data_IF_448280245472
#
_entry.id   IF_448280245472
#
_cell.length_a   1.000
_cell.length_b   1.000
_cell.length_c   1.000
_cell.angle_alpha   90.00
_cell.angle_beta   90.00
_cell.angle_gamma   90.00
#
_symmetry.space_group_name_H-M   'P 1'
#
loop_
_entity.id
_entity.type
_entity.pdbx_description
1 polymer ?
#
# COMPACT_ATOMS: atom_id res chain seq x y z
N UNK A 1 -1.90 31.08 -19.84
CA UNK A 1 -2.23 29.75 -20.61
C UNK A 1 -2.66 28.54 -19.81
N UNK A 2 -3.78 28.34 -19.14
CA UNK A 2 -3.99 27.28 -18.51
C UNK A 2 -4.78 26.07 -18.83
N UNK A 3 -4.49 24.69 -18.71
CA UNK A 3 -4.64 23.75 -19.68
C UNK A 3 -5.81 23.18 -18.70
N UNK A 4 -7.00 23.74 -18.78
CA UNK A 4 -8.51 23.19 -17.99
C UNK A 4 -8.75 21.70 -18.51
N UNK A 5 -8.29 20.88 -17.76
CA UNK A 5 -8.64 19.27 -17.91
C UNK A 5 -10.47 19.83 -17.78
N UNK A 6 -11.03 20.21 -18.85
CA UNK A 6 -12.91 19.76 -18.79
C UNK A 6 -13.32 18.13 -18.59
N UNK A 7 -13.19 18.16 -17.32
CA UNK A 7 -14.07 16.30 -17.09
C UNK A 7 -15.64 17.26 -17.74
N UNK A 8 -15.66 15.81 -18.76
CA UNK A 8 -16.95 16.17 -19.37
C UNK A 8 -18.19 15.42 -18.12
N UNK A 9 -19.28 16.47 -18.20
CA UNK A 9 -20.41 16.37 -17.62
C UNK A 9 -21.31 14.72 -17.62
N UNK A 10 -20.69 14.01 -16.51
CA UNK A 10 -21.97 12.79 -16.67
C UNK A 10 -23.09 12.72 -16.11
N UNK A 11 -23.01 13.69 -15.79
CA UNK A 11 -24.86 14.35 -15.89
C UNK A 11 -25.96 13.77 -16.69
N UNK A 12 -26.48 12.33 -16.72
CA UNK A 12 -27.35 12.18 -17.18
C UNK A 12 -27.27 10.43 -17.52
N UNK A 13 -27.79 9.61 -16.19
CA UNK A 13 -28.31 8.51 -16.56
C UNK A 13 -28.61 8.18 -14.82
N UNK A 14 -30.13 7.29 -15.07
CA UNK A 14 -31.29 7.57 -13.57
C UNK A 14 -30.43 6.42 -12.86
N UNK A 15 -31.54 6.13 -11.54
CA UNK A 15 -30.57 5.11 -10.73
C UNK A 15 -30.69 4.03 -10.62
N UNK A 16 -29.88 3.03 -10.69
CA UNK A 16 -29.80 1.85 -9.66
C UNK A 16 -29.38 1.36 -8.89
N UNK A 17 -29.90 0.86 -8.20
CA UNK A 17 -29.73 -0.32 -6.86
C UNK A 17 -28.56 -1.00 -7.01
N UNK A 18 -26.87 -0.90 -7.20
CA UNK A 18 -26.48 -1.74 -6.58
C UNK A 18 -26.02 -1.72 -5.32
N UNK A 19 -26.48 -2.84 -4.74
CA UNK A 19 -26.13 -4.03 -3.63
C UNK A 19 -24.39 -4.39 -4.37
N UNK A 20 -23.57 -2.97 -4.29
CA UNK A 20 -22.29 -3.59 -4.89
C UNK A 20 -21.69 -5.04 -3.49
N UNK A 21 -21.60 -5.88 -4.25
CA UNK A 21 -21.71 -7.32 -3.41
C UNK A 21 -19.77 -6.75 -3.40
N UNK A 22 -19.49 -6.68 -1.71
CA UNK A 22 -17.32 -6.72 -1.32
C UNK A 22 -16.75 -7.47 -2.23
N UNK A 23 -17.49 -8.57 -2.93
CA UNK A 23 -16.60 -9.89 -3.38
C UNK A 23 -16.28 -9.44 -4.64
N UNK A 24 -17.13 -8.71 -5.98
CA UNK A 24 -16.71 -8.22 -6.98
C UNK A 24 -15.94 -7.02 -7.24
N UNK A 25 -15.67 -6.22 -5.71
CA UNK A 25 -14.35 -4.98 -5.89
C UNK A 25 -13.39 -5.51 -6.19
N UNK A 26 -13.11 -6.95 -5.62
CA UNK A 26 -11.57 -7.96 -5.22
C UNK A 26 -10.76 -7.74 -6.75
N UNK A 27 -11.58 -7.78 -7.73
CA UNK A 27 -11.03 -8.49 -8.97
C UNK A 27 -11.08 -7.43 -10.04
N UNK A 28 -11.65 -6.10 -9.65
CA UNK A 28 -11.33 -4.98 -10.56
C UNK A 28 -10.19 -3.86 -9.75
N UNK A 29 -9.44 -3.32 -11.24
CA UNK A 29 -8.07 -2.14 -10.50
C UNK A 29 -9.17 -1.16 -10.25
N UNK A 30 -9.24 -0.76 -8.86
CA UNK A 30 -9.31 0.52 -8.33
C UNK A 30 -9.03 1.56 -8.87
N UNK A 31 -9.59 2.60 -9.75
CA UNK A 31 -8.97 3.78 -9.83
C UNK A 31 -8.50 4.94 -8.90
N UNK A 32 -7.40 5.43 -8.84
CA UNK A 32 -7.34 6.40 -7.55
C UNK A 32 -6.91 7.81 -8.05
N UNK A 33 -7.31 9.02 -7.82
CA UNK A 33 -6.90 9.95 -8.30
C UNK A 33 -6.19 11.06 -6.77
N UNK A 34 -4.99 11.57 -7.28
CA UNK A 34 -4.95 12.05 -5.32
C UNK A 34 -4.83 14.15 -6.23
N UNK A 35 -5.85 14.76 -5.68
CA UNK A 35 -5.88 16.26 -5.60
C UNK A 35 -5.07 16.55 -5.57
N UNK A 36 -4.65 17.98 -5.74
CA UNK A 36 -3.49 18.85 -5.42
C UNK A 36 -2.20 18.43 -5.01
N UNK A 37 -1.73 17.47 -5.81
CA UNK A 37 -0.61 17.50 -5.34
C UNK A 37 0.48 18.57 -6.20
N UNK A 38 1.32 19.43 -5.28
CA UNK A 38 2.20 20.37 -5.81
C UNK A 38 3.05 20.11 -6.85
N UNK A 39 2.98 21.19 -7.65
CA UNK A 39 3.68 20.89 -9.27
C UNK A 39 5.40 19.99 -8.75
N UNK A 40 5.71 20.71 -8.05
CA UNK A 40 7.68 20.46 -7.82
C UNK A 40 7.40 19.29 -7.57
N UNK A 41 6.37 18.73 -6.58
CA UNK A 41 6.53 17.18 -5.87
C UNK A 41 6.48 15.78 -7.16
N UNK A 42 5.57 16.30 -7.80
CA UNK A 42 4.79 15.77 -9.40
C UNK A 42 6.21 15.53 -10.54
N UNK A 43 6.56 16.42 -10.53
CA UNK A 43 7.98 16.97 -11.35
C UNK A 43 8.98 15.78 -10.88
N UNK A 44 9.25 15.85 -9.50
CA UNK A 44 10.10 15.27 -8.72
C UNK A 44 9.88 13.75 -9.02
N UNK A 45 8.33 13.46 -8.48
CA UNK A 45 8.02 12.12 -9.12
C UNK A 45 8.30 11.53 -10.68
N UNK A 46 8.02 12.01 -11.10
CA UNK A 46 8.45 11.68 -12.62
C UNK A 46 9.99 11.46 -13.10
N UNK A 47 10.67 12.43 -12.60
CA UNK A 47 12.02 12.47 -12.44
C UNK A 47 12.77 11.26 -11.86
N UNK A 48 12.07 10.76 -10.62
CA UNK A 48 12.50 9.39 -10.26
C UNK A 48 11.99 8.17 -11.23
N UNK A 49 10.64 8.60 -11.30
CA UNK A 49 9.76 7.08 -12.38
C UNK A 49 11.15 7.17 -13.58
N UNK A 50 11.49 8.13 -14.23
CA UNK A 50 12.24 8.29 -15.34
C UNK A 50 13.46 7.65 -15.02
N UNK A 51 14.35 7.77 -14.12
CA UNK A 51 15.67 7.11 -13.58
C UNK A 51 15.06 5.72 -13.60
N UNK A 52 14.15 5.38 -12.98
CA UNK A 52 13.79 4.14 -12.61
C UNK A 52 12.99 3.06 -13.95
N UNK A 53 13.35 3.81 -15.39
CA UNK A 53 12.88 3.17 -16.61
C UNK A 53 11.51 2.84 -16.29
N UNK A 54 10.63 3.64 -15.58
CA UNK A 54 9.12 3.15 -15.25
C UNK A 54 7.84 4.40 -15.66
N UNK A 55 7.10 3.74 -15.80
CA UNK A 55 6.25 5.01 -16.28
C UNK A 55 5.88 5.86 -14.95
N UNK A 56 5.36 6.61 -14.66
CA UNK A 56 5.29 7.59 -13.49
C UNK A 56 3.75 7.15 -12.29
N UNK A 57 2.55 6.48 -13.25
CA UNK A 57 1.68 5.80 -12.67
C UNK A 57 2.13 4.11 -12.22
N UNK A 58 3.03 3.63 -13.04
CA UNK A 58 3.46 2.46 -12.71
C UNK A 58 4.42 2.74 -11.07
N UNK A 59 5.51 3.52 -11.67
CA UNK A 59 6.24 3.63 -10.16
C UNK A 59 5.67 4.02 -8.76
N UNK A 60 4.28 5.03 -9.18
CA UNK A 60 3.72 5.16 -8.00
C UNK A 60 2.80 4.38 -7.51
N UNK A 61 1.92 3.29 -8.30
CA UNK A 61 1.63 1.94 -7.88
C UNK A 61 2.57 1.26 -6.98
N UNK A 62 3.49 1.08 -7.43
CA UNK A 62 4.70 0.24 -6.33
C UNK A 62 5.15 0.78 -5.15
N UNK A 63 5.38 2.29 -5.37
CA UNK A 63 5.41 3.04 -3.80
C UNK A 63 4.15 2.73 -3.43
N UNK A 64 3.01 3.21 -3.57
CA UNK A 64 1.45 2.61 -2.61
C UNK A 64 1.50 1.32 -2.28
N UNK A 65 1.72 0.63 -3.08
CA UNK A 65 1.61 -1.29 -2.39
C UNK A 65 2.72 -1.16 -1.66
N UNK A 66 4.34 -0.94 -1.66
CA UNK A 66 5.55 -1.22 -1.00
C UNK A 66 5.21 -0.16 0.66
N UNK A 67 4.52 0.93 0.40
CA UNK A 67 3.95 1.72 1.58
C UNK A 67 2.85 0.98 2.37
N UNK A 68 1.59 0.23 1.64
CA UNK A 68 0.88 -0.59 2.56
C UNK A 68 1.03 -1.68 3.11
N UNK A 69 1.92 -2.16 2.65
CA UNK A 69 2.65 -3.82 2.94
C UNK A 69 3.19 -3.85 4.03
N UNK A 70 3.61 -2.70 4.34
CA UNK A 70 4.22 -2.22 5.43
C UNK A 70 3.48 -1.71 6.75
N UNK A 71 3.62 -3.10 7.50
CA UNK A 71 3.01 -2.43 8.56
C UNK A 71 3.34 -1.15 9.33
N UNK A 72 2.56 -0.57 10.31
CA UNK A 72 3.22 0.24 11.17
C UNK A 72 3.80 -0.38 12.43
N UNK A 73 4.71 0.06 13.01
CA UNK A 73 5.97 -0.64 13.94
C UNK A 73 4.78 -1.04 15.02
N UNK A 74 3.80 -0.44 15.16
CA UNK A 74 2.76 -0.48 16.28
C UNK A 74 1.45 -1.78 15.90
N UNK A 75 0.80 -1.63 14.56
CA UNK A 75 0.17 -3.02 14.18
C UNK A 75 1.35 -4.14 13.91
N UNK A 76 2.27 -3.93 13.73
CA UNK A 76 3.45 -4.91 13.53
C UNK A 76 3.37 -6.01 15.09
N UNK A 77 3.68 -5.17 15.74
CA UNK A 77 3.88 -5.82 17.53
C UNK A 77 2.55 -6.34 17.85
N UNK A 78 1.79 -5.88 17.50
CA UNK A 78 -0.09 -6.22 17.50
C UNK A 78 0.21 -7.62 17.43
N UNK A 79 0.26 -7.87 16.03
CA UNK A 79 0.04 -8.97 15.37
C UNK A 79 1.47 -10.25 15.91
N UNK A 80 2.41 -9.49 16.23
CA UNK A 80 3.76 -10.77 17.07
C UNK A 80 2.95 -10.84 18.59
N UNK A 81 2.51 -9.82 19.14
CA UNK A 81 1.57 -10.21 20.51
C UNK A 81 0.52 -11.47 20.13
N UNK A 82 -0.56 -11.41 19.34
CA UNK A 82 -1.41 -12.09 18.69
C UNK A 82 -0.80 -13.50 18.69
N UNK A 83 0.11 -13.40 17.45
CA UNK A 83 0.89 -14.78 17.51
C UNK A 83 1.38 -15.49 18.43
N UNK A 84 1.98 -15.06 19.21
CA UNK A 84 2.72 -15.87 20.55
C UNK A 84 1.25 -16.11 21.43
N UNK A 85 0.62 -15.27 20.95
CA UNK A 85 -0.58 -15.81 22.36
C UNK A 85 -1.45 -16.73 22.09
N UNK A 86 -1.63 -17.00 20.76
CA UNK A 86 -2.64 -18.16 20.25
C UNK A 86 -1.23 -19.71 19.88
N UNK A 87 -0.39 -19.19 19.35
CA UNK A 87 0.84 -20.21 18.80
C UNK A 87 0.88 -20.76 20.42
N UNK A 88 0.97 -20.20 21.76
CA UNK A 88 1.20 -20.43 22.82
C UNK A 88 3.03 -21.16 23.28
N UNK A 89 3.51 -20.88 21.66
CA UNK A 89 5.50 -21.04 21.92
C UNK A 89 5.78 -20.31 23.57
N UNK A 90 6.36 -20.63 24.13
CA UNK A 90 7.32 -20.00 25.02
C UNK A 90 8.66 -20.50 24.80
N UNK A 91 9.47 -19.81 24.41
CA UNK A 91 10.98 -19.95 24.63
C UNK A 91 11.93 -19.04 25.80
N UNK A 92 12.36 -19.82 26.94
CA UNK A 92 13.53 -19.43 27.85
C UNK A 92 14.27 -18.46 26.88
N UNK A 93 14.83 -17.23 27.22
CA UNK A 93 15.80 -16.12 26.76
C UNK A 93 17.08 -17.24 27.03
N UNK A 94 17.41 -18.25 27.47
CA UNK A 94 18.71 -18.95 27.86
C UNK A 94 18.49 -19.99 26.33
N UNK A 95 17.45 -20.82 26.18
CA UNK A 95 17.39 -21.53 24.89
C UNK A 95 17.41 -20.58 23.42
N UNK A 96 16.90 -19.34 23.87
CA UNK A 96 17.64 -18.03 22.47
C UNK A 96 18.23 -17.80 22.25
N UNK A 97 19.55 -17.99 23.09
CA UNK A 97 20.70 -17.71 23.25
C UNK A 97 21.58 -18.74 22.62
N UNK A 98 21.35 -20.05 23.15
CA UNK A 98 21.81 -21.21 23.32
C UNK A 98 21.69 -21.67 20.96
N UNK A 99 20.76 -21.62 21.02
CA UNK A 99 20.25 -21.61 19.69
C UNK A 99 20.94 -20.52 18.83
N UNK A 100 20.67 -19.34 18.83
CA UNK A 100 21.76 -18.08 18.07
C UNK A 100 23.46 -18.11 18.16
N UNK A 101 23.89 -18.72 19.46
CA UNK A 101 25.24 -18.99 20.05
C UNK A 101 25.83 -20.25 18.86
N UNK A 102 25.15 -21.24 18.85
CA UNK A 102 25.31 -22.12 18.22
C UNK A 102 25.54 -21.89 16.46
N UNK A 103 24.66 -20.86 15.97
CA UNK A 103 24.73 -20.50 14.70
C UNK A 103 26.05 -19.73 14.34
N UNK A 104 26.69 -19.63 15.48
CA UNK A 104 28.01 -18.35 14.97
C UNK A 104 29.40 -19.12 15.33
N UNK A 105 28.94 -20.57 15.80
CA UNK A 105 30.19 -21.32 15.80
C UNK A 105 30.53 -22.18 14.40
#
# INVERSE_FOLDING_TARGET
MRAVWRQTDASLLSPLPYRCDRRYLARMPVSMTVPDVPDDVAAELATRAARAGQPLQEYLRGQLVALARRPSPDSLWDRVQHRVLITGSRLSGEAILEVRDADRR
#
